data_IF_053778005108
#
_entry.id   IF_053778005108
#
_cell.length_a   1.000
_cell.length_b   1.000
_cell.length_c   1.000
_cell.angle_alpha   90.00
_cell.angle_beta   90.00
_cell.angle_gamma   90.00
#
_symmetry.space_group_name_H-M   'P 1'
#
loop_
_entity.id
_entity.type
_entity.pdbx_description
1 polymer ?
#
# COMPACT_ATOMS: atom_id res chain seq x y z
N UNK A 1 3.57 -7.31 5.08
CA UNK A 1 4.14 -7.86 5.64
C UNK A 1 3.88 -9.13 6.97
N UNK A 2 2.95 -8.13 7.93
CA UNK A 2 2.58 -9.21 9.12
C UNK A 2 1.20 -9.87 8.21
N UNK A 3 0.24 -9.53 7.82
CA UNK A 3 -0.74 -10.62 7.16
C UNK A 3 -0.02 -11.58 6.29
N UNK A 4 1.02 -11.30 5.39
CA UNK A 4 1.53 -12.58 4.83
C UNK A 4 2.03 -14.14 5.28
N UNK A 5 2.26 -13.78 6.71
CA UNK A 5 2.47 -15.01 7.59
C UNK A 5 1.29 -15.53 7.47
N UNK A 6 0.25 -14.97 7.58
CA UNK A 6 -1.23 -16.08 7.73
C UNK A 6 -1.76 -16.68 6.28
N UNK A 7 -1.45 -16.18 5.38
CA UNK A 7 -1.44 -16.72 3.86
C UNK A 7 -0.22 -17.58 3.55
N UNK A 8 0.90 -17.93 4.17
CA UNK A 8 2.22 -19.06 4.51
C UNK A 8 1.72 -19.68 4.59
N UNK A 9 0.24 -20.49 5.26
CA UNK A 9 0.12 -22.09 5.39
C UNK A 9 -1.00 -22.24 4.32
N UNK A 10 -1.72 -21.23 3.64
CA UNK A 10 -2.36 -21.50 1.78
C UNK A 10 -1.20 -21.64 0.79
N UNK A 11 -0.20 -20.62 0.86
CA UNK A 11 0.98 -21.27 0.13
C UNK A 11 1.55 -22.41 -0.24
N UNK A 12 1.57 -22.71 -1.97
CA UNK A 12 2.34 -23.56 -2.44
C UNK A 12 3.92 -23.11 -1.83
N UNK A 13 4.54 -24.35 -1.11
CA UNK A 13 6.28 -24.20 -0.59
C UNK A 13 6.22 -23.00 -0.23
N UNK A 14 6.00 -22.54 1.35
CA UNK A 14 6.19 -21.23 2.14
C UNK A 14 7.78 -20.89 2.02
N UNK A 15 8.40 -22.20 2.22
CA UNK A 15 10.11 -21.68 2.96
C UNK A 15 10.54 -20.94 2.02
N UNK A 16 10.42 -21.33 0.33
CA UNK A 16 11.50 -20.45 -0.66
C UNK A 16 10.21 -19.20 -1.05
N UNK A 17 8.64 -19.63 -1.22
CA UNK A 17 8.07 -18.68 -1.75
C UNK A 17 7.90 -17.21 -1.01
N UNK A 18 8.03 -17.10 0.10
CA UNK A 18 7.48 -16.24 1.38
C UNK A 18 8.50 -15.22 1.47
N UNK A 19 9.96 -15.77 1.38
CA UNK A 19 11.14 -14.78 1.69
C UNK A 19 11.37 -14.20 0.15
N UNK A 20 10.82 -15.14 -0.85
CA UNK A 20 11.09 -13.94 -2.05
C UNK A 20 9.63 -13.11 -2.45
N UNK A 21 8.53 -13.18 -1.92
CA UNK A 21 7.01 -12.53 -2.03
C UNK A 21 7.48 -11.21 -1.27
N UNK A 22 8.22 -11.72 -0.18
CA UNK A 22 8.53 -10.22 0.97
C UNK A 22 9.67 -9.84 0.40
N UNK A 23 10.88 -9.74 -0.51
CA UNK A 23 11.90 -8.94 -0.72
C UNK A 23 11.41 -8.80 -2.39
N UNK A 24 10.56 -8.92 -2.80
CA UNK A 24 9.84 -8.72 -4.48
C UNK A 24 8.89 -7.37 -3.53
N UNK A 25 8.26 -7.78 -2.89
CA UNK A 25 7.02 -6.59 -2.33
C UNK A 25 7.86 -5.34 -1.99
N UNK A 26 8.87 -5.99 -0.89
CA UNK A 26 9.90 -4.96 -0.17
C UNK A 26 10.57 -3.65 -1.25
N UNK A 27 11.13 -4.43 -2.67
CA UNK A 27 11.86 -3.96 -3.53
C UNK A 27 10.95 -2.74 -4.32
N UNK A 28 9.86 -3.45 -4.77
CA UNK A 28 8.67 -2.57 -5.22
C UNK A 28 8.22 -1.39 -4.46
N UNK A 29 8.08 -1.68 -3.29
CA UNK A 29 7.38 -0.62 -2.41
C UNK A 29 8.75 0.52 -2.55
N UNK A 30 9.95 0.31 -1.93
CA UNK A 30 10.83 1.06 -2.29
C UNK A 30 11.22 1.86 -3.49
N UNK A 31 11.23 1.17 -4.57
CA UNK A 31 11.24 1.81 -5.59
C UNK A 31 10.17 2.93 -5.85
N UNK A 32 9.06 2.26 -6.00
CA UNK A 32 7.55 3.14 -5.94
C UNK A 32 7.80 4.56 -4.87
N UNK A 33 8.22 4.19 -3.82
CA UNK A 33 8.68 5.57 -2.63
C UNK A 33 9.35 6.21 -3.07
N UNK A 34 11.10 6.05 -3.94
CA UNK A 34 11.97 6.58 -4.65
C UNK A 34 11.19 7.24 -5.31
N UNK A 35 10.41 6.71 -6.66
CA UNK A 35 9.91 7.66 -7.32
C UNK A 35 8.76 8.79 -7.11
N UNK A 36 7.96 8.74 -6.48
CA UNK A 36 7.07 9.36 -5.57
C UNK A 36 8.32 10.42 -5.30
N UNK A 37 9.27 10.38 -4.33
CA UNK A 37 10.05 11.72 -4.09
C UNK A 37 10.56 12.24 -5.18
N UNK A 38 10.86 11.93 -6.37
CA UNK A 38 11.93 12.50 -6.97
C UNK A 38 10.49 13.04 -8.02
N UNK A 39 9.87 12.34 -8.39
CA UNK A 39 8.26 13.34 -8.67
C UNK A 39 7.91 14.52 -8.34
N UNK A 40 7.69 14.56 -6.56
CA UNK A 40 7.35 15.77 -5.92
C UNK A 40 8.84 16.56 -6.19
N UNK A 41 10.06 16.20 -5.64
CA UNK A 41 11.41 17.00 -5.76
C UNK A 41 11.69 18.26 -7.55
N UNK A 42 10.95 17.35 -8.48
CA UNK A 42 10.61 17.82 -10.00
C UNK A 42 9.84 18.82 -9.93
N UNK A 43 8.80 18.60 -9.11
CA UNK A 43 7.34 19.46 -9.34
C UNK A 43 7.37 20.59 -8.12
N UNK A 44 7.75 20.28 -7.16
CA UNK A 44 7.02 21.41 -6.23
C UNK A 44 8.59 22.02 -5.58
N UNK A 45 8.58 23.16 -4.98
CA UNK A 45 9.55 24.11 -4.43
C UNK A 45 9.74 23.34 -2.90
N UNK A 46 10.97 23.26 -2.20
CA UNK A 46 10.76 22.68 -0.79
C UNK A 46 10.14 23.42 0.22
N UNK A 47 9.87 24.79 -0.18
CA UNK A 47 8.57 25.49 1.03
C UNK A 47 7.40 24.98 0.69
N UNK A 48 6.74 24.52 -0.43
CA UNK A 48 5.72 24.05 -0.86
C UNK A 48 5.48 23.00 -0.36
N UNK A 49 6.04 21.88 -0.38
CA UNK A 49 6.42 20.42 0.54
C UNK A 49 5.92 20.64 1.85
N UNK A 50 7.01 22.04 2.73
CA UNK A 50 6.65 21.73 4.03
C UNK A 50 5.80 22.63 4.31
N UNK A 51 5.01 23.10 3.70
CA UNK A 51 3.82 23.81 3.71
C UNK A 51 2.80 23.08 3.53
N UNK A 52 2.57 21.88 2.81
CA UNK A 52 0.85 21.04 2.50
C UNK A 52 0.60 20.19 3.56
N UNK A 53 -0.59 19.98 3.87
CA UNK A 53 -1.07 18.83 4.67
C UNK A 53 -0.89 17.62 4.06
N UNK A 54 -1.43 17.63 2.05
CA UNK A 54 -1.60 16.94 1.61
C UNK A 54 -0.97 17.02 0.25
N UNK A 55 0.23 16.96 -0.11
CA UNK A 55 1.12 16.63 -0.72
C UNK A 55 0.71 16.07 -2.25
N UNK A 56 -0.03 15.07 -2.33
CA UNK A 56 -0.25 14.15 -3.68
C UNK A 56 -1.58 15.20 -4.03
N UNK A 57 -2.13 15.80 -3.62
CA UNK A 57 -3.43 16.46 -3.99
C UNK A 57 -2.81 18.15 -4.58
N UNK A 58 -2.08 18.31 -3.35
CA UNK A 58 -1.31 19.47 -4.08
C UNK A 58 0.02 19.36 -5.83
N UNK A 59 0.66 18.47 -5.44
CA UNK A 59 1.27 17.63 -6.64
C UNK A 59 0.19 17.51 -8.09
N UNK A 60 -1.05 16.87 -7.68
CA UNK A 60 -2.16 16.54 -8.52
C UNK A 60 -2.87 18.25 -8.92
N UNK A 61 -3.09 18.49 -8.36
CA UNK A 61 -3.25 20.19 -8.77
C UNK A 61 -3.01 21.10 -10.04
N UNK A 62 -1.59 20.74 -9.49
CA UNK A 62 -0.29 21.26 -10.37
C UNK A 62 -0.15 20.69 -11.67
N UNK A 63 -0.22 19.66 -11.73
CA UNK A 63 0.32 18.75 -12.95
C UNK A 63 -0.59 18.27 -13.89
N UNK A 64 -1.87 18.66 -13.51
CA UNK A 64 -3.21 17.56 -13.89
C UNK A 64 -4.62 18.56 -14.01
N UNK A 65 -4.56 19.85 -13.12
CA UNK A 65 -5.20 20.43 -13.39
C UNK A 65 -7.09 20.13 -13.05
N UNK A 66 -7.83 19.77 -13.54
CA UNK A 66 -8.91 19.08 -13.33
C UNK A 66 -8.78 17.65 -13.38
N UNK A 67 -7.64 17.05 -13.38
CA UNK A 67 -7.92 15.26 -13.29
C UNK A 67 -7.11 15.22 -11.48
N UNK A 68 -7.62 16.14 -11.16
CA UNK A 68 -6.80 16.16 -9.82
C UNK A 68 -7.68 15.34 -9.12
N UNK A 69 -8.99 15.41 -9.30
CA UNK A 69 -9.93 14.46 -8.43
C UNK A 69 -9.93 13.00 -8.88
N UNK A 70 -8.92 12.62 -9.44
CA UNK A 70 -8.86 11.26 -9.61
C UNK A 70 -8.26 10.63 -9.12
N UNK A 71 -6.98 11.40 -8.58
CA UNK A 71 -6.17 11.10 -7.59
C UNK A 71 -6.80 10.41 -6.00
N UNK A 72 -7.16 11.48 -5.62
CA UNK A 72 -7.86 10.79 -4.22
C UNK A 72 -8.99 9.61 -4.31
N UNK A 73 -9.77 9.39 -5.77
CA UNK A 73 -10.20 8.13 -6.20
C UNK A 73 -9.31 7.07 -6.12
N UNK A 74 -8.53 7.26 -6.69
CA UNK A 74 -7.62 6.07 -6.74
C UNK A 74 -6.67 5.89 -5.39
N UNK A 75 -6.76 6.86 -4.37
CA UNK A 75 -6.00 6.96 -3.27
C UNK A 75 -7.43 5.62 -1.90
N UNK A 76 -8.81 6.44 -2.36
CA UNK A 76 -9.53 5.90 -1.70
C UNK A 76 -9.84 4.55 -2.21
N UNK A 77 -9.69 3.62 -3.17
CA UNK A 77 -9.87 2.68 -3.85
C UNK A 77 -8.85 1.66 -3.68
N UNK A 78 -7.47 2.27 -3.16
CA UNK A 78 -6.47 1.88 -2.84
C UNK A 78 -6.32 1.44 -1.45
N UNK A 79 -6.99 2.29 -0.78
CA UNK A 79 -7.75 2.41 1.19
C UNK A 79 -8.49 0.88 1.11
N UNK A 80 -9.68 1.02 0.02
CA UNK A 80 -10.69 0.50 0.12
C UNK A 80 -10.46 -1.21 -0.30
N UNK A 81 -9.58 -1.54 -1.24
CA UNK A 81 -8.82 -2.95 -1.86
C UNK A 81 -8.04 -3.72 -0.37
N UNK A 82 -7.08 -2.70 0.10
CA UNK A 82 -6.20 -3.03 1.74
C UNK A 82 -7.30 -3.22 2.73
N UNK A 83 -8.38 -3.00 2.78
CA UNK A 83 -9.36 -3.10 3.40
C UNK A 83 -9.80 -4.61 3.61
N UNK A 84 -10.14 -4.57 2.46
CA UNK A 84 -11.02 -5.78 1.86
C UNK A 84 -10.45 -6.94 2.05
N UNK A 85 -8.51 -6.96 1.87
CA UNK A 85 -7.90 -8.28 1.72
C UNK A 85 -8.02 -8.40 3.22
N UNK A 86 -7.33 -7.21 4.42
CA UNK A 86 -7.52 -7.14 5.58
C UNK A 86 -8.94 -8.01 6.44
N UNK A 87 -10.29 -7.66 5.61
CA UNK A 87 -11.23 -8.66 6.19
C UNK A 87 -11.33 -10.10 5.58
N UNK A 88 -10.65 -10.31 4.88
CA UNK A 88 -10.91 -12.11 4.31
C UNK A 88 -9.69 -12.64 5.21
N UNK A 89 -9.01 -11.70 5.70
CA UNK A 89 -7.63 -12.87 6.85
C UNK A 89 -7.91 -12.78 8.09
N UNK A 90 -8.73 -11.21 8.62
CA UNK A 90 -8.91 -11.67 10.04
C UNK A 90 -10.41 -12.97 9.65
N UNK A 91 -10.96 -12.57 9.15
CA UNK A 91 -12.42 -13.57 9.11
C UNK A 91 -11.84 -14.86 8.70
N UNK A 92 -10.77 -15.20 8.07
CA UNK A 92 -9.68 -16.68 8.41
C UNK A 92 -9.13 -16.90 9.41
N UNK A 93 -8.63 -15.78 10.18
CA UNK A 93 -7.86 -16.01 11.31
C UNK A 93 -8.98 -16.60 12.65
N UNK A 94 -10.18 -15.75 12.90
CA UNK A 94 -11.32 -15.83 13.60
C UNK A 94 -11.57 -17.82 13.85
N UNK A 95 -12.05 -17.78 11.85
CA UNK A 95 -12.56 -19.16 11.86
C UNK A 95 -11.55 -20.43 12.14
N UNK A 96 -10.27 -20.15 12.50
CA UNK A 96 -9.02 -21.00 12.85
C UNK A 96 -9.17 -20.67 14.16
N UNK A 97 -8.92 -19.98 14.94
CA UNK A 97 -8.95 -19.69 16.31
C UNK A 97 -10.48 -20.11 17.25
N UNK A 98 -11.41 -20.47 16.63
CA UNK A 98 -12.84 -20.95 16.90
C UNK A 98 -12.61 -22.71 16.93
N UNK A 99 -11.42 -23.04 16.03
CA UNK A 99 -11.04 -24.36 15.85
C UNK A 99 -10.66 -25.04 16.74
N UNK A 100 -9.62 -24.24 17.07
CA UNK A 100 -8.46 -24.35 18.50
C UNK A 100 -9.17 -24.46 20.08
N UNK A 101 -10.34 -23.69 19.76
CA UNK A 101 -11.11 -23.82 21.21
C UNK A 101 -10.30 -22.56 21.93
N UNK A 102 -9.46 -20.97 21.61
CA UNK A 102 -9.27 -20.06 21.69
C UNK A 102 -10.38 -18.91 21.70
#
# INVERSE_FOLDING_TARGET
WFYLNFVAEEVHSPEKTLPLAICVSMAIVTFCYVLINVAYYTVMTAGELLASEAVAVTFAEKVMGNFSLAVPVFVALSCFGSMNGVTFVVSRLFYVASREKQ
#
